data_IF_142770179032
#
_entry.id   IF_142770179032
#
_cell.length_a   1.000
_cell.length_b   1.000
_cell.length_c   1.000
_cell.angle_alpha   90.00
_cell.angle_beta   90.00
_cell.angle_gamma   90.00
#
_symmetry.space_group_name_H-M   'P 1'
#
loop_
_entity.id
_entity.type
_entity.pdbx_description
1 polymer ?
#
# COMPACT_ATOMS: atom_id res chain seq x y z
N UNK A 1 -28.66 -12.41 -21.50
CA UNK A 1 -28.74 -10.86 -21.73
C UNK A 1 -28.41 -9.97 -20.72
N UNK A 2 -27.61 -9.30 -21.58
CA UNK A 2 -26.46 -7.80 -20.55
C UNK A 2 -27.92 -6.76 -20.48
N UNK A 3 -27.72 -6.49 -18.88
CA UNK A 3 -28.65 -5.46 -18.54
C UNK A 3 -28.04 -4.19 -19.50
N UNK A 4 -28.39 -3.01 -19.93
CA UNK A 4 -27.57 -2.44 -20.26
C UNK A 4 -27.83 -1.36 -19.40
N UNK A 5 -26.92 -1.18 -18.57
CA UNK A 5 -27.00 0.41 -17.75
C UNK A 5 -27.48 1.36 -18.05
N UNK A 6 -28.40 2.37 -17.49
CA UNK A 6 -28.94 3.57 -17.96
C UNK A 6 -28.16 4.40 -18.02
N UNK A 7 -28.45 5.30 -18.82
CA UNK A 7 -27.96 6.34 -19.75
C UNK A 7 -27.96 7.40 -17.72
N UNK A 8 -26.85 7.95 -17.69
CA UNK A 8 -26.28 8.73 -16.67
C UNK A 8 -27.50 10.33 -16.72
N UNK A 9 -28.22 10.47 -15.92
CA UNK A 9 -29.56 11.41 -16.27
C UNK A 9 -28.84 12.97 -15.44
N UNK A 10 -27.89 13.35 -14.73
CA UNK A 10 -27.49 14.53 -14.20
C UNK A 10 -27.03 13.81 -12.57
N UNK A 11 -26.55 15.56 -12.05
CA UNK A 11 -26.55 15.38 -10.18
C UNK A 11 -27.56 16.26 -9.80
N UNK A 12 -27.59 16.05 -8.48
CA UNK A 12 -27.08 14.86 -7.78
C UNK A 12 -27.88 13.34 -7.57
N UNK A 13 -27.32 12.43 -7.44
CA UNK A 13 -27.48 11.10 -8.01
C UNK A 13 -27.90 10.78 -6.28
N UNK A 14 -29.88 10.11 -6.23
CA UNK A 14 -29.94 10.20 -4.90
C UNK A 14 -30.65 8.96 -5.04
N UNK A 15 -30.26 8.14 -4.39
CA UNK A 15 -31.14 6.50 -4.50
C UNK A 15 -30.00 5.11 -4.23
N UNK A 16 -30.50 4.19 -3.57
CA UNK A 16 -30.01 2.68 -3.68
C UNK A 16 -28.87 2.89 -4.63
N UNK A 17 -27.28 2.87 -4.28
CA UNK A 17 -25.80 3.09 -5.07
C UNK A 17 -26.08 1.74 -5.61
N UNK A 18 -26.75 0.12 -5.23
CA UNK A 18 -25.98 -1.09 -5.42
C UNK A 18 -26.31 -1.35 -7.06
N UNK A 19 -26.63 -0.46 -8.21
CA UNK A 19 -26.38 -0.23 -9.44
C UNK A 19 -25.66 0.40 -10.27
N UNK A 20 -24.92 1.07 -9.04
CA UNK A 20 -23.97 1.99 -10.14
C UNK A 20 -22.53 1.54 -10.28
N UNK A 21 -22.42 1.10 -11.21
CA UNK A 21 -20.79 1.00 -11.95
C UNK A 21 -19.90 1.90 -11.58
N UNK A 22 -19.04 2.01 -11.04
CA UNK A 22 -18.57 3.21 -10.57
C UNK A 22 -17.02 2.85 -11.65
N UNK A 23 -16.90 2.17 -12.52
CA UNK A 23 -15.62 2.31 -13.54
C UNK A 23 -16.32 0.93 -14.76
N UNK A 24 -16.30 1.73 -15.66
CA UNK A 24 -16.86 0.61 -17.29
C UNK A 24 -16.12 -0.77 -17.06
N UNK A 25 -16.63 -1.42 -17.60
CA UNK A 25 -16.24 -2.98 -17.03
C UNK A 25 -15.23 -3.65 -18.46
N UNK A 26 -14.14 -3.34 -18.24
CA UNK A 26 -13.36 -4.24 -19.24
C UNK A 26 -14.38 -5.45 -19.63
N UNK A 27 -14.06 -5.99 -20.60
CA UNK A 27 -15.79 -6.88 -21.26
C UNK A 27 -14.98 -8.06 -21.03
N UNK A 28 -15.43 -8.86 -19.72
CA UNK A 28 -15.36 -10.18 -19.81
C UNK A 28 -15.79 -11.02 -21.33
N UNK A 29 -16.12 -10.28 -22.43
CA UNK A 29 -16.83 -10.84 -23.42
C UNK A 29 -16.02 -12.51 -24.23
N UNK A 30 -16.11 -13.62 -24.18
CA UNK A 30 -15.53 -14.58 -24.82
C UNK A 30 -15.58 -14.39 -26.04
N UNK A 31 -15.49 -13.30 -27.19
CA UNK A 31 -15.58 -13.31 -28.23
C UNK A 31 -14.54 -11.63 -29.12
N UNK A 32 -13.87 -11.81 -28.12
CA UNK A 32 -13.05 -10.95 -28.43
C UNK A 32 -11.55 -11.48 -28.21
N UNK A 33 -11.14 -12.46 -27.63
CA UNK A 33 -9.39 -12.71 -27.88
C UNK A 33 -9.12 -12.07 -26.44
N UNK A 34 -9.48 -11.20 -25.44
CA UNK A 34 -9.11 -11.08 -24.40
C UNK A 34 -8.46 -9.40 -25.19
N UNK A 35 -8.92 -9.22 -26.11
CA UNK A 35 -8.59 -7.29 -26.59
C UNK A 35 -9.21 -6.27 -25.64
N UNK A 36 -9.83 -6.36 -25.22
CA UNK A 36 -10.67 -5.25 -24.28
C UNK A 36 -10.74 -5.80 -22.51
N UNK A 37 -10.41 -6.82 -22.77
CA UNK A 37 -9.66 -7.33 -21.21
C UNK A 37 -9.06 -6.13 -20.08
N UNK A 38 -9.58 -6.17 -18.81
CA UNK A 38 -8.53 -5.02 -18.26
C UNK A 38 -7.15 -5.37 -18.14
N UNK A 39 -6.21 -4.07 -18.18
CA UNK A 39 -4.90 -4.72 -18.02
C UNK A 39 -4.49 -5.16 -16.48
N UNK A 40 -5.34 -5.60 -15.59
CA UNK A 40 -5.22 -6.48 -14.61
C UNK A 40 -5.97 -8.29 -14.37
N UNK A 41 -6.45 -7.95 -15.54
CA UNK A 41 -7.12 -9.28 -16.01
C UNK A 41 -6.50 -10.76 -15.71
N UNK A 42 -6.55 -11.26 -14.86
CA UNK A 42 -5.25 -12.86 -15.01
C UNK A 42 -4.90 -13.53 -16.10
N UNK A 43 -6.02 -13.58 -17.07
CA UNK A 43 -5.36 -14.41 -17.90
C UNK A 43 -4.74 -14.06 -19.02
N UNK A 44 -4.19 -12.24 -18.53
CA UNK A 44 -3.55 -11.64 -19.95
C UNK A 44 -2.09 -11.93 -19.06
N UNK A 45 -1.11 -12.77 -19.24
CA UNK A 45 -0.17 -13.31 -18.75
C UNK A 45 0.88 -12.66 -19.12
N UNK A 46 0.70 -11.98 -19.98
CA UNK A 46 2.11 -10.72 -19.97
C UNK A 46 1.22 -9.26 -19.86
N UNK A 47 0.08 -9.02 -19.25
CA UNK A 47 -0.66 -8.07 -18.66
C UNK A 47 0.42 -7.20 -17.67
N UNK A 48 0.28 -6.01 -17.16
CA UNK A 48 1.21 -5.37 -16.59
C UNK A 48 0.69 -5.81 -14.79
N UNK A 49 1.40 -6.70 -14.39
CA UNK A 49 1.16 -6.61 -12.85
C UNK A 49 1.98 -5.11 -11.66
N UNK A 50 0.93 -4.86 -11.70
CA UNK A 50 1.14 -3.44 -10.73
C UNK A 50 0.73 -3.18 -9.39
N UNK A 51 1.62 -3.02 -8.68
CA UNK A 51 1.41 -2.76 -6.81
C UNK A 51 1.36 -1.59 -7.12
N UNK A 52 0.23 -0.94 -5.96
CA UNK A 52 0.79 0.10 -5.32
C UNK A 52 0.42 -0.15 -4.03
N UNK A 53 1.76 0.75 -3.45
CA UNK A 53 2.03 1.10 -2.11
C UNK A 53 1.26 2.64 -1.83
N UNK A 54 0.99 2.43 -0.65
CA UNK A 54 -0.45 3.79 -0.07
C UNK A 54 -0.40 4.00 1.37
N UNK A 55 0.52 4.90 1.45
CA UNK A 55 0.07 5.36 3.34
C UNK A 55 -0.43 7.09 3.29
N UNK A 56 -1.33 6.90 4.33
CA UNK A 56 -1.82 8.72 4.60
C UNK A 56 -0.88 9.11 5.98
N UNK A 57 -0.15 10.44 6.07
CA UNK A 57 0.42 11.24 6.63
C UNK A 57 -0.54 12.59 7.10
N UNK A 58 -0.39 12.74 8.32
CA UNK A 58 -0.76 14.06 8.63
C UNK A 58 -0.45 15.08 7.74
N UNK A 59 -1.23 16.42 7.11
CA UNK A 59 -1.16 17.39 6.09
C UNK A 59 0.36 17.67 6.73
N UNK A 60 0.66 18.06 8.04
CA UNK A 60 1.71 19.40 8.86
C UNK A 60 3.05 18.21 8.49
N UNK A 61 2.97 17.16 8.28
CA UNK A 61 4.08 16.14 8.39
C UNK A 61 4.43 15.99 6.44
N UNK A 62 3.46 16.55 5.78
CA UNK A 62 3.20 16.04 4.45
C UNK A 62 4.67 16.71 3.63
N UNK A 63 4.94 18.18 4.36
CA UNK A 63 6.21 18.79 3.28
C UNK A 63 7.28 17.97 3.90
N UNK A 64 7.73 17.75 5.28
CA UNK A 64 8.98 17.23 5.89
C UNK A 64 9.05 16.02 4.71
N UNK A 65 7.79 15.05 5.11
CA UNK A 65 8.31 14.11 3.95
C UNK A 65 8.46 14.27 2.32
N UNK A 66 8.06 15.08 1.84
CA UNK A 66 8.85 15.55 0.45
C UNK A 66 9.75 16.00 0.76
N UNK A 67 10.03 17.09 1.48
CA UNK A 67 12.05 17.53 1.47
C UNK A 67 12.89 15.95 1.55
N UNK A 68 12.55 15.30 2.04
CA UNK A 68 12.90 13.53 2.19
C UNK A 68 13.29 12.99 1.06
N UNK A 69 11.94 12.96 0.49
CA UNK A 69 11.94 12.04 -0.70
C UNK A 69 12.72 12.91 -2.14
N UNK A 70 12.46 13.94 -1.92
CA UNK A 70 13.75 14.89 -2.67
C UNK A 70 14.70 14.93 -2.92
N UNK A 71 15.65 14.48 -1.30
CA UNK A 71 17.15 14.59 -1.21
C UNK A 71 17.34 13.12 -1.72
N UNK A 72 16.72 12.17 -1.06
CA UNK A 72 16.86 11.18 -2.01
C UNK A 72 16.77 10.30 -3.35
N UNK A 73 15.53 11.57 -4.05
CA UNK A 73 15.90 11.23 -5.41
C UNK A 73 17.29 12.31 -5.78
N UNK A 74 17.74 13.19 -5.32
CA UNK A 74 19.11 14.13 -5.81
C UNK A 74 19.95 13.28 -5.75
N UNK A 75 19.76 12.13 -4.80
CA UNK A 75 21.42 11.16 -5.26
C UNK A 75 21.33 10.52 -6.44
N UNK A 76 20.04 10.18 -7.08
CA UNK A 76 19.90 9.50 -8.40
C UNK A 76 18.62 9.96 -9.10
N UNK A 77 18.50 10.69 -9.17
CA UNK A 77 17.54 11.34 -10.11
C UNK A 77 17.07 10.41 -11.27
N UNK A 78 17.09 9.37 -11.62
CA UNK A 78 16.78 8.02 -12.66
C UNK A 78 15.67 7.08 -11.51
N UNK A 79 16.16 7.01 -10.23
CA UNK A 79 16.15 6.34 -9.11
C UNK A 79 14.29 6.16 -9.26
N UNK A 80 13.55 7.05 -9.54
CA UNK A 80 12.22 6.72 -9.55
C UNK A 80 11.34 6.67 -10.82
N UNK A 81 12.40 6.36 -11.91
CA UNK A 81 11.40 5.68 -13.49
C UNK A 81 10.63 4.55 -13.39
N UNK A 82 10.94 3.87 -12.29
CA UNK A 82 10.01 2.88 -11.88
C UNK A 82 8.59 3.21 -11.73
N UNK A 83 8.42 4.63 -10.85
CA UNK A 83 6.87 4.92 -10.50
C UNK A 83 6.52 5.83 -11.67
N UNK A 84 7.55 6.83 -12.02
CA UNK A 84 6.92 7.80 -12.96
C UNK A 84 6.20 7.03 -14.32
N UNK A 85 6.58 6.02 -14.77
CA UNK A 85 5.64 5.25 -15.73
C UNK A 85 4.33 5.31 -15.60
N UNK A 86 3.88 5.38 -13.69
CA UNK A 86 2.95 4.77 -13.35
C UNK A 86 2.24 5.70 -12.94
N UNK A 87 2.31 7.25 -12.88
CA UNK A 87 1.41 8.84 -12.19
C UNK A 87 2.24 9.25 -11.20
N UNK A 88 3.38 8.70 -11.48
CA UNK A 88 4.85 8.87 -10.34
C UNK A 88 3.91 8.76 -8.88
N UNK A 89 4.68 9.75 -7.71
CA UNK A 89 4.01 9.79 -6.30
C UNK A 89 2.83 10.29 -6.65
N UNK A 90 1.30 10.38 -6.30
CA UNK A 90 0.01 10.08 -6.70
C UNK A 90 -0.03 10.85 -5.45
N UNK A 91 -0.78 12.69 -4.57
CA UNK A 91 -0.73 13.13 -3.44
C UNK A 91 -2.38 13.45 -3.43
N UNK A 92 -3.46 12.64 -2.62
CA UNK A 92 -4.48 13.00 -2.64
C UNK A 92 -4.84 13.51 -1.20
N UNK A 93 -5.57 14.67 -0.98
CA UNK A 93 -5.92 15.35 0.66
C UNK A 93 -7.45 14.17 0.77
N UNK A 94 -7.22 13.74 2.06
CA UNK A 94 -8.72 13.48 2.83
C UNK A 94 -9.01 14.12 4.11
N UNK A 95 -9.93 14.41 4.36
CA UNK A 95 -10.54 14.54 5.58
C UNK A 95 -10.60 13.72 6.88
N UNK A 96 -10.58 14.38 7.75
CA UNK A 96 -10.30 13.21 9.13
C UNK A 96 -11.65 12.56 8.86
N UNK A 97 -11.64 11.23 9.04
CA UNK A 97 -13.12 10.17 9.43
C UNK A 97 -13.32 9.57 10.96
N UNK A 98 -14.60 9.75 10.80
CA UNK A 98 -15.13 9.01 12.37
C UNK A 98 -15.10 7.06 12.11
N UNK A 99 -15.40 6.90 11.27
CA UNK A 99 -14.80 5.52 11.24
C UNK A 99 -13.57 5.13 11.81
N UNK A 100 -13.59 3.77 12.35
CA UNK A 100 -12.99 3.07 13.36
C UNK A 100 -11.41 2.83 13.21
N UNK A 101 -11.41 2.48 11.81
CA UNK A 101 -10.59 1.97 10.81
C UNK A 101 -10.12 2.72 9.85
N UNK A 102 -10.81 3.82 10.07
CA UNK A 102 -10.33 5.12 9.22
C UNK A 102 -9.48 6.25 9.70
N UNK A 103 -9.09 7.62 8.71
CA UNK A 103 -8.24 7.96 9.16
C UNK A 103 -8.65 9.49 10.64
N UNK A 104 -7.87 9.08 11.27
CA UNK A 104 -8.90 9.58 12.88
C UNK A 104 -8.66 10.94 12.93
N UNK A 105 -9.34 11.76 13.52
CA UNK A 105 -9.15 13.00 13.68
C UNK A 105 -8.02 13.29 14.47
N UNK A 106 -7.23 14.53 14.71
CA UNK A 106 -6.52 14.48 15.30
C UNK A 106 -6.41 15.33 16.62
N UNK A 107 -5.68 14.29 17.57
CA UNK A 107 -5.91 15.01 19.05
C UNK A 107 -5.95 16.23 19.18
N UNK A 108 -6.75 16.91 20.35
CA UNK A 108 -7.01 18.30 20.09
C UNK A 108 -5.79 19.17 20.93
N UNK A 109 -5.71 20.45 19.71
CA UNK A 109 -4.34 21.02 19.40
C UNK A 109 -3.41 20.97 19.02
N UNK A 110 -3.10 20.18 17.83
CA UNK A 110 -2.22 19.25 17.07
C UNK A 110 -2.95 19.43 15.38
N UNK A 111 -3.07 20.39 14.69
CA UNK A 111 -3.65 21.51 14.27
C UNK A 111 -4.14 20.83 12.98
N UNK A 112 -5.41 19.70 13.46
CA UNK A 112 -6.34 19.29 12.40
C UNK A 112 -5.92 18.01 11.79
N UNK A 113 -7.21 17.38 11.87
CA UNK A 113 -7.13 15.88 11.39
C UNK A 113 -6.94 15.11 9.31
N UNK A 114 -6.86 16.66 9.07
CA UNK A 114 -6.48 15.94 7.73
C UNK A 114 -5.25 15.05 7.18
N UNK A 115 -5.66 14.36 6.13
CA UNK A 115 -4.28 13.58 6.18
C UNK A 115 -4.18 14.00 4.47
N UNK A 116 -3.26 13.51 3.59
CA UNK A 116 -2.41 13.36 2.63
C UNK A 116 -1.82 11.92 2.31
N UNK A 117 -2.38 11.42 1.66
CA UNK A 117 -2.39 9.66 0.50
C UNK A 117 -1.14 10.04 0.18
N UNK A 118 0.24 9.00 0.16
CA UNK A 118 0.77 9.17 -0.79
C UNK A 118 0.78 7.94 -1.54
N UNK A 119 0.54 7.91 -2.54
CA UNK A 119 0.12 6.57 -4.13
C UNK A 119 1.11 6.32 -4.78
N UNK A 120 1.71 4.91 -4.69
CA UNK A 120 3.26 4.74 -5.27
C UNK A 120 2.37 3.37 -6.18
N UNK A 121 2.34 3.80 -8.05
CA UNK A 121 2.10 2.63 -8.62
C UNK A 121 3.66 2.22 -9.22
N UNK A 122 3.66 0.80 -9.12
CA UNK A 122 4.98 0.23 -9.58
C UNK A 122 4.92 -1.17 -9.97
N UNK A 123 5.77 -1.52 -10.94
CA UNK A 123 5.97 -3.10 -11.72
C UNK A 123 6.55 -3.85 -9.99
N UNK A 124 5.89 -4.97 -10.09
CA UNK A 124 7.04 -5.74 -8.93
C UNK A 124 6.94 -7.09 -10.18
N UNK A 125 8.13 -8.50 -9.53
CA UNK A 125 8.07 -9.49 -10.08
C UNK A 125 6.48 -10.41 -9.09
N UNK A 126 6.07 -11.08 -9.87
CA UNK A 126 5.24 -12.24 -9.17
C UNK A 126 6.17 -13.25 -8.89
N UNK A 127 7.01 -13.41 -8.96
CA UNK A 127 8.19 -14.31 -8.17
C UNK A 127 8.90 -13.34 -6.97
N UNK A 128 8.59 -13.74 -5.66
CA UNK A 128 8.76 -13.02 -4.34
C UNK A 128 9.87 -12.46 -3.92
N UNK A 129 11.48 -13.56 -5.06
CA UNK A 129 12.31 -13.07 -4.56
C UNK A 129 13.40 -12.18 -5.53
N UNK A 130 12.46 -11.65 -6.58
CA UNK A 130 13.19 -11.24 -7.75
C UNK A 130 12.92 -9.14 -7.41
N UNK A 131 14.23 -8.64 -7.20
CA UNK A 131 14.27 -7.57 -6.56
C UNK A 131 13.65 -6.58 -7.91
N UNK A 132 12.85 -5.29 -7.46
CA UNK A 132 12.21 -4.65 -8.46
C UNK A 132 13.56 -3.22 -8.50
N UNK A 133 13.37 -3.06 -9.96
CA UNK A 133 14.11 -1.65 -10.26
C UNK A 133 14.50 -0.30 -9.36
N UNK A 134 15.67 -0.14 -8.79
CA UNK A 134 15.88 0.33 -7.72
C UNK A 134 15.12 0.12 -6.54
N UNK A 135 15.37 -1.18 -5.83
CA UNK A 135 14.64 -1.68 -4.89
C UNK A 135 15.12 -0.98 -3.57
N UNK A 136 16.04 -0.40 -3.32
CA UNK A 136 16.09 0.19 -2.32
C UNK A 136 15.66 1.75 -1.92
N UNK A 137 15.24 2.45 -3.05
CA UNK A 137 15.06 3.87 -3.14
C UNK A 137 13.36 3.66 -2.96
N UNK A 138 12.43 2.62 -3.04
CA UNK A 138 11.23 2.64 -2.98
C UNK A 138 10.94 1.83 -1.52
N UNK A 139 11.84 0.88 -1.11
CA UNK A 139 11.90 0.39 0.07
C UNK A 139 11.80 1.94 1.54
N UNK A 140 12.89 2.44 0.68
CA UNK A 140 13.70 3.77 1.58
C UNK A 140 12.22 4.57 2.19
N UNK A 141 11.47 5.24 0.74
CA UNK A 141 10.36 5.61 0.71
C UNK A 141 9.09 5.42 1.62
N UNK A 142 8.77 4.36 1.28
CA UNK A 142 8.14 3.65 2.06
C UNK A 142 8.07 3.38 3.69
N UNK A 143 9.19 3.67 3.99
CA UNK A 143 10.04 3.12 5.69
C UNK A 143 9.77 4.61 6.38
N UNK A 144 10.33 5.77 5.40
CA UNK A 144 9.79 6.72 6.08
C UNK A 144 8.45 7.14 6.07
N UNK A 145 7.95 6.58 5.12
CA UNK A 145 6.45 7.14 5.08
C UNK A 145 6.05 6.17 6.91
N UNK A 146 5.76 5.22 6.11
CA UNK A 146 5.50 4.29 7.26
C UNK A 146 5.54 4.51 8.51
N UNK A 147 7.05 4.43 9.04
CA UNK A 147 8.09 3.78 10.27
C UNK A 147 8.65 5.68 10.45
N UNK A 148 9.38 6.40 9.85
CA UNK A 148 9.41 7.78 10.26
C UNK A 148 8.56 8.36 10.75
N UNK A 149 7.77 8.69 9.55
CA UNK A 149 6.33 9.48 9.94
C UNK A 149 5.19 8.97 10.48
N UNK A 150 5.34 8.26 10.89
CA UNK A 150 4.05 6.96 11.36
C UNK A 150 2.84 7.03 10.52
N UNK A 151 3.34 6.89 9.23
CA UNK A 151 1.97 6.97 8.19
C UNK A 151 0.93 5.85 8.37
N UNK A 152 -0.42 6.02 8.36
CA UNK A 152 -1.47 5.02 7.95
C UNK A 152 -1.55 4.20 7.05
N UNK A 153 -0.99 2.85 7.12
CA UNK A 153 -0.96 1.94 5.77
C UNK A 153 -2.55 1.75 5.60
N UNK A 154 -2.84 2.31 4.07
CA UNK A 154 -3.64 1.64 3.52
C UNK A 154 -4.18 0.45 3.64
N UNK A 155 -5.66 0.04 3.79
CA UNK A 155 -5.36 -1.40 4.16
C UNK A 155 -6.02 -2.30 2.81
N UNK A 156 -5.99 -1.88 1.57
CA UNK A 156 -6.37 -2.72 0.43
C UNK A 156 -5.42 -2.42 -0.63
N UNK A 157 -4.16 -1.54 -0.25
CA UNK A 157 -2.81 -1.23 -0.78
C UNK A 157 -1.27 -1.44 0.11
N UNK A 158 -1.35 -2.44 0.47
CA UNK A 158 0.10 -2.43 1.02
C UNK A 158 0.61 -4.44 1.33
N UNK A 159 1.44 -4.22 1.11
CA UNK A 159 2.20 -5.55 1.92
C UNK A 159 1.95 -5.73 3.42
N UNK A 160 2.43 -6.52 3.94
CA UNK A 160 2.08 -7.05 5.57
C UNK A 160 3.02 -6.35 6.24
N UNK A 161 4.35 -5.77 5.90
CA UNK A 161 5.24 -5.36 6.21
C UNK A 161 4.79 -3.99 6.61
N UNK A 162 4.12 -3.50 6.31
CA UNK A 162 3.54 -2.12 6.16
C UNK A 162 2.24 -2.32 7.83
N UNK A 163 1.67 -3.22 8.02
CA UNK A 163 1.05 -3.29 8.76
C UNK A 163 1.48 -3.84 10.30
N UNK A 164 2.68 -3.92 10.40
CA UNK A 164 3.48 -4.03 11.48
C UNK A 164 3.31 -3.09 12.45
N UNK A 165 3.03 -3.66 13.72
CA UNK A 165 2.33 -2.87 14.68
C UNK A 165 0.96 -1.44 14.20
N UNK A 166 0.23 -1.66 12.95
CA UNK A 166 -0.96 -1.18 12.77
C UNK A 166 -2.20 -0.89 13.59
N UNK A 167 -2.34 -1.94 14.63
CA UNK A 167 -3.09 -2.30 15.84
C UNK A 167 -2.80 -0.80 16.60
N UNK A 168 -1.51 -0.38 16.85
CA UNK A 168 -1.29 1.13 17.74
C UNK A 168 -1.72 1.97 17.05
N UNK A 169 -1.49 2.49 15.85
CA UNK A 169 -1.92 3.35 14.83
C UNK A 169 -3.08 3.64 14.78
N UNK A 170 -4.15 3.11 15.29
CA UNK A 170 -5.48 3.24 15.17
C UNK A 170 -6.60 3.10 16.09
N UNK A 171 -6.79 4.42 17.03
CA UNK A 171 -7.27 4.76 18.13
C UNK A 171 -8.56 4.11 18.33
N UNK A 172 -9.40 4.00 17.07
CA UNK A 172 -10.72 3.45 17.50
C UNK A 172 -10.74 1.86 16.83
N UNK A 173 -9.67 1.41 17.21
CA UNK A 173 -9.70 -0.14 16.64
C UNK A 173 -10.24 -1.25 17.93
N UNK A 174 -10.20 -1.00 19.27
CA UNK A 174 -10.76 -1.76 20.62
C UNK A 174 -11.99 -0.99 20.13
N UNK A 175 -12.97 -0.75 19.94
CA UNK A 175 -14.45 -0.47 19.55
C UNK A 175 -14.84 -0.85 17.85
N UNK A 176 -13.79 -0.75 16.78
CA UNK A 176 -14.19 -1.81 15.90
C UNK A 176 -14.21 -3.17 16.16
N UNK A 177 -13.25 -3.94 16.99
CA UNK A 177 -13.11 -5.31 17.57
C UNK A 177 -14.52 -5.56 18.19
N UNK A 178 -15.18 -4.55 19.51
CA UNK A 178 -16.55 -4.85 19.90
C UNK A 178 -17.80 -5.03 19.20
N UNK A 179 -17.84 -3.92 17.92
CA UNK A 179 -18.69 -4.22 17.22
C UNK A 179 -19.09 -5.42 16.36
N UNK A 180 -17.50 -5.50 16.08
CA UNK A 180 -17.34 -7.01 15.16
C UNK A 180 -17.45 -8.13 15.78
N UNK A 181 -17.28 -8.34 16.83
CA UNK A 181 -17.45 -9.65 17.61
C UNK A 181 -19.28 -9.48 18.24
N UNK A 182 -20.00 -8.25 18.30
CA UNK A 182 -21.06 -8.33 18.49
C UNK A 182 -22.17 -8.31 17.40
N UNK A 183 -21.53 -8.88 16.01
CA UNK A 183 -22.30 -8.64 14.54
C UNK A 183 -21.55 -9.83 13.93
N UNK A 184 -20.40 -10.53 14.30
CA UNK A 184 -19.72 -12.21 13.91
C UNK A 184 -19.36 -12.73 14.78
N UNK A 185 -20.23 -13.04 16.24
CA UNK A 185 -19.77 -13.96 16.97
C UNK A 185 -18.92 -14.96 16.92
N UNK A 186 -19.29 -15.81 15.68
CA UNK A 186 -19.09 -16.68 15.13
C UNK A 186 -17.74 -16.77 14.34
N UNK A 187 -17.22 -15.67 13.98
CA UNK A 187 -15.98 -15.08 13.63
C UNK A 187 -16.50 -15.82 11.84
N UNK A 188 -17.48 -15.67 11.23
CA UNK A 188 -17.68 -16.09 9.88
C UNK A 188 -16.82 -14.92 8.99
N UNK A 189 -16.76 -14.18 9.45
CA UNK A 189 -15.96 -13.11 8.51
C UNK A 189 -14.31 -13.13 9.02
N UNK A 190 -14.23 -13.76 9.95
CA UNK A 190 -12.49 -13.51 10.33
C UNK A 190 -11.66 -14.07 9.19
N UNK A 191 -10.33 -14.12 9.20
CA UNK A 191 -9.32 -15.19 8.05
C UNK A 191 -8.10 -14.71 9.19
N UNK A 192 -7.14 -15.34 9.42
CA UNK A 192 -5.68 -15.56 9.86
C UNK A 192 -5.19 -14.47 9.39
N UNK A 193 -5.49 -13.87 8.38
CA UNK A 193 -4.80 -12.79 7.96
C UNK A 193 -5.40 -11.54 8.55
N UNK A 194 -6.64 -11.46 8.60
CA UNK A 194 -7.57 -9.98 9.36
C UNK A 194 -7.25 -10.08 10.62
N UNK A 195 -7.33 -10.95 11.41
CA UNK A 195 -6.96 -11.34 12.75
C UNK A 195 -5.51 -11.31 12.68
N UNK A 196 -4.74 -11.92 12.48
CA UNK A 196 -2.71 -10.67 13.07
C UNK A 196 -2.92 -9.30 12.26
N UNK A 197 -3.51 -9.05 11.42
CA UNK A 197 -3.31 -7.68 10.91
C UNK A 197 -3.96 -6.26 12.12
N UNK A 198 -5.05 -7.21 12.68
CA UNK A 198 -5.77 -6.22 13.48
C UNK A 198 -5.62 -6.62 15.21
N UNK A 199 -4.37 -7.37 14.86
CA UNK A 199 -3.65 -7.74 16.52
C UNK A 199 -4.46 -9.02 17.22
N UNK A 200 -5.26 -9.74 16.60
CA UNK A 200 -5.97 -10.83 17.24
C UNK A 200 -5.09 -12.33 17.38
N UNK A 201 -5.06 -12.65 18.64
CA UNK A 201 -4.31 -13.89 18.07
C UNK A 201 -2.79 -13.86 18.89
N UNK A 202 -2.52 -12.71 18.72
CA UNK A 202 -0.98 -12.47 18.76
C UNK A 202 0.37 -12.74 17.37
N UNK A 203 -0.28 -13.65 16.41
CA UNK A 203 0.23 -13.74 14.96
C UNK A 203 0.73 -12.40 14.70
N UNK A 204 2.59 -12.11 14.02
CA UNK A 204 2.49 -11.30 13.43
C UNK A 204 2.63 -11.00 12.05
N UNK A 205 2.30 -9.96 11.69
CA UNK A 205 2.44 -9.85 10.18
C UNK A 205 3.45 -9.66 9.26
N UNK A 206 5.05 -9.67 9.97
CA UNK A 206 6.02 -10.46 9.30
C UNK A 206 6.49 -11.56 9.08
N UNK A 207 7.34 -12.07 8.66
CA UNK A 207 8.11 -13.17 8.65
C UNK A 207 9.74 -13.09 8.02
N UNK A 208 10.64 -13.90 9.14
CA UNK A 208 11.76 -13.86 8.93
C UNK A 208 12.32 -15.26 8.33
N UNK A 209 12.70 -14.79 6.61
CA UNK A 209 12.84 -15.92 5.76
C UNK A 209 13.58 -15.26 4.49
N UNK A 210 14.51 -15.86 3.57
CA UNK A 210 14.82 -15.46 2.54
C UNK A 210 14.29 -14.94 1.62
N UNK A 211 14.69 -13.30 1.16
CA UNK A 211 13.64 -12.78 0.27
C UNK A 211 12.67 -11.95 1.15
N UNK A 212 12.05 -11.74 2.54
CA UNK A 212 11.17 -11.53 2.80
C UNK A 212 10.90 -9.90 2.65
N UNK A 213 12.57 -9.31 2.77
CA UNK A 213 11.81 -7.71 2.24
C UNK A 213 11.89 -7.26 1.08
N UNK A 214 12.17 -8.14 -0.27
CA UNK A 214 11.37 -8.23 -1.22
C UNK A 214 10.19 -8.63 -1.48
N UNK A 215 9.47 -9.64 -1.02
CA UNK A 215 8.16 -9.34 -0.56
C UNK A 215 7.60 -8.66 0.41
N UNK A 216 8.28 -7.74 1.07
CA UNK A 216 7.58 -6.92 2.10
C UNK A 216 6.70 -7.55 3.06
N UNK A 217 7.33 -8.45 3.75
CA UNK A 217 7.08 -9.36 4.73
C UNK A 217 8.15 -8.90 6.02
N UNK A 218 9.23 -8.13 5.51
CA UNK A 218 10.53 -7.78 6.71
C UNK A 218 10.78 -6.29 6.19
N UNK A 219 11.63 -5.79 7.25
CA UNK A 219 12.48 -5.36 7.41
C UNK A 219 13.94 -5.75 6.88
N UNK A 220 14.53 -5.30 6.20
CA UNK A 220 15.96 -7.12 6.20
C UNK A 220 16.98 -6.53 7.22
N UNK A 221 17.13 -7.85 7.69
CA UNK A 221 18.39 -7.73 8.60
C UNK A 221 19.41 -8.37 8.17
N UNK A 222 19.67 -9.12 7.69
CA UNK A 222 20.71 -10.03 6.90
C UNK A 222 20.48 -10.15 5.31
N UNK A 223 21.29 -10.11 4.82
CA UNK A 223 21.88 -10.14 3.14
C UNK A 223 20.63 -11.05 2.35
N UNK A 224 20.10 -12.44 3.23
CA UNK A 224 19.65 -13.23 2.66
C UNK A 224 18.34 -12.78 2.43
N UNK A 225 17.54 -11.54 3.12
CA UNK A 225 15.98 -10.80 3.03
C UNK A 225 16.08 -10.39 1.62
N UNK A 226 17.22 -9.93 0.95
CA UNK A 226 17.27 -9.19 0.03
C UNK A 226 17.87 -9.61 -1.48
N UNK A 227 17.95 -11.28 -1.59
CA UNK A 227 18.62 -11.80 -2.93
C UNK A 227 19.79 -11.80 -2.73
N UNK A 228 20.58 -11.70 -2.54
CA UNK A 228 22.51 -11.76 -2.46
C UNK A 228 22.89 -12.15 -3.75
N UNK A 229 22.34 -13.26 -4.13
CA UNK A 229 22.33 -13.93 -5.82
C UNK A 229 22.01 -13.46 -7.14
N UNK A 230 21.84 -12.57 -6.50
CA UNK A 230 21.52 -11.12 -7.60
C UNK A 230 21.94 -9.96 -7.84
N UNK A 231 22.86 -10.03 -6.48
CA UNK A 231 23.71 -8.64 -6.03
C UNK A 231 23.37 -7.60 -5.29
N UNK A 232 22.03 -8.41 -4.66
CA UNK A 232 21.23 -7.43 -3.74
C UNK A 232 21.70 -7.63 -2.29
N UNK A 233 22.07 -6.80 -1.24
CA UNK A 233 22.54 -6.81 -0.12
C UNK A 233 21.66 -5.67 0.78
N UNK A 234 21.58 -6.22 2.10
CA UNK A 234 21.00 -5.35 3.52
C UNK A 234 21.65 -4.34 3.70
N UNK A 235 21.36 -3.04 3.32
CA UNK A 235 22.44 -1.84 4.06
C UNK A 235 21.23 -0.65 4.66
N UNK A 236 21.91 0.19 5.05
CA UNK A 236 21.34 1.59 5.71
C UNK A 236 20.72 2.49 4.64
N UNK A 237 19.59 2.84 4.89
CA UNK A 237 19.14 3.38 3.92
C UNK A 237 19.90 4.99 3.43
N UNK A 238 19.68 5.83 2.11
CA UNK A 238 20.65 6.83 2.01
C UNK A 238 19.87 7.79 2.57
N UNK A 239 19.26 8.57 2.76
CA UNK A 239 18.82 9.87 3.34
C UNK A 239 18.18 9.29 4.17
N UNK A 240 17.44 8.62 5.35
CA UNK A 240 16.97 7.77 6.23
C UNK A 240 17.63 6.62 7.17
N UNK A 241 18.56 6.93 7.68
CA UNK A 241 19.69 6.33 8.02
C UNK A 241 19.33 4.92 9.13
N UNK A 242 17.97 4.92 9.59
CA UNK A 242 17.20 3.93 10.31
C UNK A 242 16.93 2.98 9.34
N UNK A 243 16.09 3.12 8.24
CA UNK A 243 16.16 2.54 7.17
C UNK A 243 17.35 1.59 6.77
N UNK A 244 16.25 -0.10 6.21
CA UNK A 244 16.68 -0.63 5.92
C UNK A 244 16.61 -1.59 4.53
N UNK A 245 17.05 -1.54 3.71
CA UNK A 245 16.69 -1.64 2.39
C UNK A 245 17.55 -2.31 1.45
N UNK A 246 17.15 -3.05 0.85
CA UNK A 246 17.71 -3.95 -0.36
C UNK A 246 18.71 -2.90 -1.43
N UNK A 247 19.85 -3.30 -0.91
CA UNK A 247 20.81 -2.14 -1.70
C UNK A 247 21.41 -3.12 -2.88
N UNK A 248 21.18 -2.71 -3.97
CA UNK A 248 22.48 -3.22 -5.48
C UNK A 248 23.39 -3.38 -4.85
N UNK A 249 24.44 -3.83 -5.03
CA UNK A 249 25.77 -4.09 -5.00
C UNK A 249 26.66 -3.99 -5.98
N UNK A 250 27.46 -3.22 -6.36
CA UNK A 250 27.76 -3.89 -7.96
C UNK A 250 28.84 -4.50 -7.20
N UNK A 251 29.32 -5.62 -8.35
CA UNK A 251 30.61 -6.39 -8.23
C UNK A 251 31.35 -5.32 -8.42
#
# INVERSE_FOLDING_TARGET
MRRVGGAFAGYPVVGPQHRMQASGGCLAGPEDALLTACPWDPRLRASSFFHQTTFSLPLRRAAAFVADVRRLRDLNPRALCGVELYDAILMRYVKASTAHLGKPAAPAGDGGGDMVDFDMTYYRSRDPRRARLFEDVLEEIEQMGIFKYGGLPHWGKNRNLAFAGAARKYPGLPEFLRVKDAFDPDGIFSSDWSDMVLGIGGASPTTDAPGCALEGMCVCSRDEHCAPEQGYLCRPGKVYKEARVCTRVSS
#
